data_IF_290705822876
#
_entry.id   IF_290705822876
#
_cell.length_a   1.000
_cell.length_b   1.000
_cell.length_c   1.000
_cell.angle_alpha   90.00
_cell.angle_beta   90.00
_cell.angle_gamma   90.00
#
_symmetry.space_group_name_H-M   'P 1'
#
loop_
_entity.id
_entity.type
_entity.pdbx_description
1 polymer ?
#
# COMPACT_ATOMS: atom_id res chain seq x y z
N UNK A 1 -13.48 -65.58 -6.69
CA UNK A 1 -11.62 -64.87 -6.97
C UNK A 1 -11.93 -64.53 -8.32
N UNK A 2 -11.71 -63.18 -8.30
CA UNK A 2 -11.64 -62.63 -9.84
C UNK A 2 -10.02 -63.00 -10.76
N UNK A 3 -10.24 -63.25 -11.80
CA UNK A 3 -9.82 -64.21 -12.63
C UNK A 3 -8.38 -62.78 -13.43
N UNK A 4 -6.90 -62.92 -12.90
CA UNK A 4 -6.28 -61.91 -13.13
C UNK A 4 -6.29 -61.74 -14.51
N UNK A 5 -6.18 -60.74 -15.57
CA UNK A 5 -6.04 -60.61 -16.37
C UNK A 5 -4.87 -60.67 -17.20
N UNK A 6 -4.50 -61.47 -18.15
CA UNK A 6 -2.82 -62.03 -18.45
C UNK A 6 -2.88 -61.60 -20.10
N UNK A 7 -1.70 -60.99 -20.27
CA UNK A 7 -0.99 -60.79 -21.81
C UNK A 7 -0.49 -61.62 -22.65
N UNK A 8 -0.52 -61.83 -23.53
CA UNK A 8 -0.22 -62.82 -24.48
C UNK A 8 1.13 -63.62 -24.00
N UNK A 9 1.94 -62.82 -23.29
CA UNK A 9 2.96 -63.59 -22.63
C UNK A 9 2.80 -64.03 -21.19
N UNK A 10 1.74 -64.07 -21.21
CA UNK A 10 0.89 -65.19 -19.34
C UNK A 10 1.42 -64.14 -18.38
N UNK A 11 1.77 -62.80 -18.52
CA UNK A 11 1.93 -61.58 -17.93
C UNK A 11 0.69 -61.16 -16.75
N UNK A 12 0.72 -60.68 -15.80
CA UNK A 12 -0.44 -60.17 -15.05
C UNK A 12 -0.87 -58.44 -15.79
N UNK A 13 -1.99 -58.32 -16.24
CA UNK A 13 -2.02 -56.88 -16.68
C UNK A 13 -2.45 -56.01 -15.19
N UNK A 14 -2.09 -54.88 -14.95
CA UNK A 14 -2.45 -54.38 -13.81
C UNK A 14 -3.93 -53.48 -14.25
N UNK A 15 -4.71 -52.90 -12.97
CA UNK A 15 -6.12 -52.64 -13.13
C UNK A 15 -5.66 -51.31 -14.57
N UNK A 16 -7.24 -51.42 -15.04
CA UNK A 16 -7.18 -50.27 -16.94
C UNK A 16 -6.22 -50.80 -17.71
N UNK A 17 -5.01 -51.48 -17.73
CA UNK A 17 -4.43 -52.06 -18.06
C UNK A 17 -4.72 -53.13 -19.29
N UNK A 18 -4.69 -53.16 -20.74
CA UNK A 18 -5.55 -54.21 -21.61
C UNK A 18 -4.48 -54.52 -22.77
N UNK A 19 -4.09 -55.55 -23.59
CA UNK A 19 -4.35 -55.83 -24.60
C UNK A 19 -4.82 -55.77 -25.68
N UNK A 20 -4.59 -54.99 -26.97
CA UNK A 20 -5.14 -54.73 -27.99
C UNK A 20 -4.81 -55.95 -29.35
N UNK A 21 -5.96 -56.43 -30.12
CA UNK A 21 -5.94 -57.40 -30.77
C UNK A 21 -4.83 -57.07 -31.92
N UNK A 22 -4.09 -55.95 -31.95
CA UNK A 22 -2.99 -55.54 -32.85
C UNK A 22 -1.84 -55.71 -32.16
N UNK A 23 -1.90 -56.38 -31.10
CA UNK A 23 -0.67 -56.56 -30.03
C UNK A 23 0.17 -55.33 -29.29
N UNK A 24 -0.76 -54.03 -29.34
CA UNK A 24 -0.25 -53.14 -28.37
C UNK A 24 -1.21 -53.25 -27.21
N UNK A 25 -0.70 -52.44 -25.90
CA UNK A 25 -0.67 -52.69 -24.92
C UNK A 25 -1.85 -51.05 -24.73
N UNK A 26 -2.76 -51.49 -23.82
CA UNK A 26 -3.28 -49.66 -24.00
C UNK A 26 -3.37 -49.43 -22.48
N UNK A 27 -3.39 -48.40 -21.50
CA UNK A 27 -3.82 -48.23 -20.10
C UNK A 27 -4.63 -46.85 -20.51
N UNK A 28 -6.17 -47.16 -19.70
CA UNK A 28 -7.26 -46.37 -19.80
C UNK A 28 -7.11 -45.59 -18.40
N UNK A 29 -7.19 -43.90 -18.71
CA UNK A 29 -7.20 -43.26 -17.27
C UNK A 29 -8.17 -42.34 -17.65
N UNK A 30 -8.92 -40.85 -16.39
CA UNK A 30 -9.45 -40.31 -15.89
C UNK A 30 -8.43 -39.11 -16.59
N UNK A 31 -9.18 -37.93 -17.17
CA UNK A 31 -8.55 -36.88 -17.19
C UNK A 31 -9.55 -35.41 -17.54
N UNK A 32 -9.81 -34.81 -16.50
CA UNK A 32 -10.96 -33.86 -16.37
C UNK A 32 -12.72 -34.73 -16.90
N UNK A 33 -12.95 -35.55 -16.25
CA UNK A 33 -13.82 -36.41 -16.21
C UNK A 33 -14.37 -37.21 -17.67
N UNK A 34 -12.82 -37.08 -18.28
CA UNK A 34 -12.95 -38.05 -19.88
C UNK A 34 -12.69 -38.62 -19.87
N UNK A 35 -12.64 -40.46 -20.71
CA UNK A 35 -11.89 -41.18 -20.81
C UNK A 35 -10.61 -40.90 -21.75
N UNK A 36 -9.19 -41.25 -21.44
CA UNK A 36 -7.93 -40.96 -22.45
C UNK A 36 -7.64 -42.15 -22.32
N UNK A 37 -7.21 -42.62 -23.82
CA UNK A 37 -6.60 -43.93 -23.53
C UNK A 37 -5.17 -43.21 -24.13
N UNK A 38 -4.24 -44.54 -23.31
CA UNK A 38 -2.51 -44.50 -23.96
C UNK A 38 -2.69 -46.11 -24.37
N UNK A 39 -1.17 -45.74 -25.37
CA UNK A 39 -0.85 -47.06 -26.42
C UNK A 39 0.39 -46.99 -26.03
N UNK A 40 0.74 -48.62 -26.27
CA UNK A 40 2.37 -48.62 -26.24
C UNK A 40 2.73 -50.12 -26.88
N UNK A 41 3.27 -50.14 -27.64
CA UNK A 41 4.27 -52.14 -28.05
C UNK A 41 4.77 -52.30 -27.05
N UNK A 42 5.43 -52.01 -26.13
CA UNK A 42 6.36 -52.34 -25.25
C UNK A 42 5.12 -51.93 -23.46
N UNK A 43 5.27 -53.45 -22.79
CA UNK A 43 4.63 -53.05 -21.54
C UNK A 43 5.51 -52.55 -20.07
N UNK A 44 6.67 -53.49 -20.37
CA UNK A 44 8.05 -53.10 -19.37
C UNK A 44 8.82 -52.11 -20.27
N UNK A 45 10.04 -51.53 -19.56
CA UNK A 45 10.94 -50.67 -20.59
C UNK A 45 11.84 -51.77 -21.18
N UNK A 46 11.98 -52.74 -20.05
CA UNK A 46 12.63 -54.28 -20.72
C UNK A 46 12.44 -54.72 -22.24
N UNK A 47 11.12 -54.68 -22.27
CA UNK A 47 10.66 -55.51 -23.51
C UNK A 47 11.23 -55.49 -24.82
N UNK A 48 11.56 -56.34 -25.50
CA UNK A 48 11.78 -55.62 -27.10
C UNK A 48 10.50 -55.53 -27.95
N UNK A 49 11.34 -54.65 -28.75
CA UNK A 49 10.11 -54.03 -29.82
C UNK A 49 9.49 -55.05 -30.72
N UNK A 50 8.40 -55.43 -31.21
CA UNK A 50 8.07 -55.92 -32.31
C UNK A 50 8.72 -55.54 -33.79
N UNK A 51 9.57 -56.71 -34.53
CA UNK A 51 9.85 -56.40 -35.85
C UNK A 51 9.02 -55.44 -36.62
N UNK A 52 9.62 -54.25 -37.47
CA UNK A 52 9.07 -53.55 -38.02
C UNK A 52 8.57 -51.73 -37.23
N UNK A 53 8.69 -52.46 -35.94
CA UNK A 53 7.98 -50.97 -35.00
C UNK A 53 9.08 -50.12 -34.97
N UNK A 54 8.32 -48.74 -34.85
CA UNK A 54 9.71 -47.69 -34.17
C UNK A 54 9.25 -48.00 -32.59
N UNK A 55 10.32 -47.01 -32.01
CA UNK A 55 10.83 -46.97 -30.84
C UNK A 55 9.78 -46.57 -29.94
N UNK A 56 9.38 -46.93 -28.60
CA UNK A 56 8.31 -46.35 -28.25
C UNK A 56 8.38 -46.35 -26.46
N UNK A 57 8.13 -45.52 -25.41
CA UNK A 57 8.23 -45.55 -24.29
C UNK A 57 7.55 -46.87 -24.08
N UNK A 58 7.28 -47.29 -22.65
CA UNK A 58 6.53 -48.72 -22.24
C UNK A 58 5.54 -48.03 -21.49
N UNK A 59 4.31 -49.27 -21.62
CA UNK A 59 3.05 -48.48 -21.04
C UNK A 59 3.47 -48.32 -19.71
N UNK A 60 3.84 -49.11 -18.61
CA UNK A 60 4.21 -48.94 -17.43
C UNK A 60 4.78 -47.47 -17.26
N UNK A 61 5.99 -47.32 -17.68
CA UNK A 61 6.64 -45.82 -17.77
C UNK A 61 5.15 -45.05 -17.78
N UNK A 62 4.29 -44.76 -18.89
CA UNK A 62 4.03 -43.66 -19.30
C UNK A 62 2.47 -43.52 -17.98
N UNK A 63 2.12 -44.76 -18.01
CA UNK A 63 1.04 -44.84 -16.52
C UNK A 63 1.94 -44.38 -15.31
N UNK A 64 2.90 -44.59 -14.97
CA UNK A 64 3.86 -43.57 -13.75
C UNK A 64 3.51 -42.29 -13.80
N UNK A 65 3.75 -41.90 -15.48
CA UNK A 65 3.92 -40.20 -15.54
C UNK A 65 2.84 -39.35 -15.65
N UNK A 66 1.26 -40.24 -15.89
CA UNK A 66 0.38 -40.06 -15.96
C UNK A 66 0.04 -40.22 -14.55
N UNK A 67 -0.05 -41.04 -13.54
CA UNK A 67 0.13 -41.56 -12.01
C UNK A 67 0.44 -40.06 -10.89
N UNK A 68 1.96 -39.89 -11.98
CA UNK A 68 2.43 -38.77 -11.30
C UNK A 68 1.75 -37.38 -11.26
N UNK A 69 1.69 -37.02 -12.38
CA UNK A 69 0.47 -35.80 -12.87
C UNK A 69 -0.60 -35.52 -12.00
N UNK A 70 -1.49 -36.71 -12.18
CA UNK A 70 -2.84 -36.83 -11.32
C UNK A 70 -2.46 -36.86 -9.40
N UNK A 71 -1.30 -37.47 -9.14
CA UNK A 71 -0.98 -37.47 -7.85
C UNK A 71 -0.66 -35.72 -7.31
N UNK A 72 0.41 -35.50 -8.50
CA UNK A 72 0.80 -33.91 -8.24
C UNK A 72 -0.31 -32.62 -8.65
N UNK A 73 -1.27 -33.56 -9.57
CA UNK A 73 -2.27 -32.64 -10.24
C UNK A 73 -2.88 -32.04 -9.10
N UNK A 74 -3.18 -30.41 -9.29
CA UNK A 74 -4.10 -29.84 -8.06
C UNK A 74 -5.64 -30.42 -7.96
N UNK A 75 -6.60 -30.69 -6.90
CA UNK A 75 -7.38 -30.70 -7.42
C UNK A 75 -7.83 -29.73 -8.18
N UNK A 76 -9.07 -29.90 -8.83
CA UNK A 76 -10.03 -28.74 -9.45
C UNK A 76 -10.15 -27.85 -9.08
N UNK A 77 -9.08 -26.94 -8.60
CA UNK A 77 -9.21 -25.23 -8.11
C UNK A 77 -10.27 -24.75 -9.21
N UNK A 78 -11.19 -24.01 -8.92
CA UNK A 78 -12.24 -23.50 -9.68
C UNK A 78 -11.01 -22.33 -9.95
N UNK A 79 -11.10 -22.33 -11.89
CA UNK A 79 -10.67 -21.00 -12.30
C UNK A 79 -11.08 -19.98 -11.50
N UNK A 80 -10.15 -18.75 -11.39
CA UNK A 80 -10.47 -17.64 -10.29
C UNK A 80 -9.88 -16.41 -11.52
N UNK A 81 -10.32 -15.92 -11.07
CA UNK A 81 -9.55 -14.51 -11.89
C UNK A 81 -8.78 -13.59 -10.97
N UNK A 82 -8.61 -12.66 -11.34
CA UNK A 82 -7.86 -11.44 -10.65
C UNK A 82 -8.40 -11.14 -9.60
N UNK A 83 -9.30 -10.27 -10.29
CA UNK A 83 -10.61 -9.83 -9.65
C UNK A 83 -11.25 -10.26 -8.35
N UNK A 84 -11.36 -11.23 -8.13
CA UNK A 84 -12.46 -12.58 -7.61
C UNK A 84 -11.02 -12.99 -6.77
N UNK A 85 -9.98 -13.33 -6.73
CA UNK A 85 -9.14 -13.39 -5.81
C UNK A 85 -8.59 -11.91 -4.77
N UNK A 86 -8.88 -11.19 -5.41
CA UNK A 86 -8.35 -9.76 -4.45
C UNK A 86 -9.53 -9.49 -3.94
N UNK A 87 -10.89 -9.72 -4.41
CA UNK A 87 -12.28 -9.51 -3.91
C UNK A 87 -12.08 -10.40 -2.62
N UNK A 88 -11.75 -11.65 -2.37
CA UNK A 88 -11.37 -12.95 -1.64
C UNK A 88 -10.60 -12.48 -0.86
N UNK A 89 -9.38 -11.87 -1.22
CA UNK A 89 -8.28 -11.65 0.12
C UNK A 89 -8.83 -10.19 0.59
N UNK A 90 -9.72 -9.60 -0.01
CA UNK A 90 -10.18 -8.00 0.69
C UNK A 90 -11.16 -8.80 1.93
N UNK A 91 -11.84 -9.22 1.36
CA UNK A 91 -13.35 -9.61 2.45
C UNK A 91 -12.31 -10.40 3.61
N UNK A 92 -11.34 -10.93 4.00
CA UNK A 92 -10.62 -11.41 5.03
C UNK A 92 -9.92 -10.72 5.70
N UNK A 93 -10.07 -9.45 5.61
CA UNK A 93 -9.46 -7.99 6.30
C UNK A 93 -10.39 -7.32 6.96
N UNK A 94 -10.43 -7.84 8.07
CA UNK A 94 -11.39 -7.09 9.06
C UNK A 94 -10.78 -6.53 9.77
N UNK A 95 -11.64 -5.07 10.24
CA UNK A 95 -10.67 -4.38 11.65
C UNK A 95 -9.69 -3.27 10.75
N UNK A 96 -9.74 -3.34 9.11
CA UNK A 96 -8.93 -1.96 8.51
C UNK A 96 -10.15 -0.75 8.55
N UNK A 97 -8.57 0.36 8.84
CA UNK A 97 -9.01 1.75 8.32
C UNK A 97 -9.94 2.35 7.68
N UNK A 98 -10.79 3.27 7.92
CA UNK A 98 -11.71 3.88 6.63
C UNK A 98 -10.61 3.80 5.62
N UNK A 99 -9.26 4.81 5.48
CA UNK A 99 -8.68 5.22 4.54
C UNK A 99 -8.21 4.00 4.42
N UNK A 100 -7.50 2.85 5.01
CA UNK A 100 -7.00 1.45 4.14
C UNK A 100 -8.06 0.71 3.41
N UNK A 101 -9.61 1.11 3.54
CA UNK A 101 -10.40 0.71 2.92
C UNK A 101 -10.85 1.53 1.52
N UNK A 102 -10.31 2.59 1.74
CA UNK A 102 -10.86 3.52 0.44
C UNK A 102 -9.44 3.12 -0.69
N UNK A 103 -8.60 2.93 -0.06
CA UNK A 103 -7.18 2.13 -1.15
C UNK A 103 -7.49 0.84 -1.22
N UNK A 104 -8.08 0.09 -1.05
CA UNK A 104 -8.53 -1.26 -1.30
C UNK A 104 -9.75 -0.75 -2.72
N UNK A 105 -10.65 0.04 -2.31
CA UNK A 105 -11.46 0.36 -3.08
C UNK A 105 -10.86 1.07 -4.56
N UNK A 106 -10.18 1.89 -4.27
CA UNK A 106 -9.31 2.18 -5.58
C UNK A 106 -8.72 1.16 -6.72
N UNK A 107 -8.37 0.25 -5.96
CA UNK A 107 -7.12 -0.93 -6.69
C UNK A 107 -8.23 -1.97 -7.07
N UNK A 108 -9.71 -2.23 -6.52
CA UNK A 108 -10.40 -2.81 -7.38
C UNK A 108 -11.19 -2.30 -8.41
N UNK A 109 -11.05 -0.74 -8.05
CA UNK A 109 -11.70 -0.21 -9.30
C UNK A 109 -10.48 -0.23 -10.69
N UNK A 110 -9.80 -0.05 -9.83
CA UNK A 110 -8.30 -0.12 -11.02
C UNK A 110 -8.56 -1.37 -12.21
N UNK A 111 -8.33 -2.58 -11.27
CA UNK A 111 -8.23 -3.69 -11.80
C UNK A 111 -9.27 -4.23 -12.99
N UNK A 112 -10.80 -3.86 -12.11
CA UNK A 112 -11.78 -4.24 -12.59
C UNK A 112 -11.85 -2.70 -14.00
N UNK A 113 -11.42 -2.31 -14.62
CA UNK A 113 -11.01 -1.55 -15.80
C UNK A 113 -9.72 -2.07 -16.59
N UNK A 114 -8.86 -3.15 -16.10
CA UNK A 114 -7.76 -3.67 -16.77
C UNK A 114 -7.97 -5.16 -17.56
N UNK A 115 -7.84 -5.18 -18.52
CA UNK A 115 -8.03 -6.48 -18.82
C UNK A 115 -7.11 -7.33 -18.16
N UNK A 116 -6.06 -6.98 -17.49
CA UNK A 116 -5.71 -8.20 -16.36
C UNK A 116 -5.77 -8.53 -15.35
N UNK A 117 -7.36 -7.47 -15.02
CA UNK A 117 -8.37 -8.16 -14.06
C UNK A 117 -9.07 -9.42 -14.46
N UNK A 118 -9.50 -9.67 -15.38
CA UNK A 118 -10.14 -10.12 -15.99
C UNK A 118 -9.45 -11.89 -16.12
N UNK A 119 -7.75 -11.76 -15.97
CA UNK A 119 -7.30 -13.37 -16.47
C UNK A 119 -7.23 -14.12 -15.43
N UNK A 120 -7.19 -15.20 -15.57
CA UNK A 120 -7.18 -16.49 -14.61
C UNK A 120 -5.65 -16.72 -13.98
N UNK A 121 -5.46 -16.60 -12.68
CA UNK A 121 -4.53 -16.65 -11.73
C UNK A 121 -3.48 -17.82 -12.10
N UNK A 122 -4.10 -18.48 -12.28
CA UNK A 122 -3.08 -19.59 -12.62
C UNK A 122 -2.30 -19.52 -14.25
N UNK A 123 -2.74 -19.03 -14.84
CA UNK A 123 -1.92 -18.38 -16.16
C UNK A 123 -1.14 -17.19 -16.56
N UNK A 124 -1.08 -16.79 -15.53
CA UNK A 124 -0.31 -15.64 -14.79
C UNK A 124 1.33 -15.83 -14.66
N UNK A 125 2.14 -15.52 -15.33
CA UNK A 125 3.70 -15.75 -15.47
C UNK A 125 4.35 -14.59 -14.67
N UNK A 126 5.24 -14.77 -13.84
CA UNK A 126 6.27 -13.76 -13.24
C UNK A 126 6.46 -12.21 -14.72
N UNK A 127 6.63 -13.16 -15.85
CA UNK A 127 6.91 -11.89 -17.03
C UNK A 127 5.32 -10.90 -16.90
N UNK A 128 4.42 -11.49 -16.98
CA UNK A 128 2.93 -10.91 -16.94
C UNK A 128 2.54 -9.82 -16.31
N UNK A 129 3.29 -10.35 -14.83
CA UNK A 129 3.01 -9.24 -13.81
C UNK A 129 4.08 -8.21 -14.16
N UNK A 130 5.47 -8.35 -14.52
CA UNK A 130 6.12 -7.32 -14.92
C UNK A 130 5.45 -6.30 -15.99
N UNK A 131 5.49 -7.26 -16.88
CA UNK A 131 4.79 -5.98 -18.24
C UNK A 131 3.51 -5.62 -17.97
N UNK A 132 2.59 -5.62 -16.85
CA UNK A 132 1.52 -5.31 -16.61
C UNK A 132 1.68 -4.26 -15.85
N UNK A 133 2.71 -4.24 -14.68
CA UNK A 133 3.09 -3.26 -14.07
C UNK A 133 3.88 -2.08 -14.79
N UNK A 134 4.88 -2.04 -15.89
CA UNK A 134 5.07 -1.58 -16.87
C UNK A 134 4.35 -0.50 -17.52
N UNK A 135 3.27 -1.45 -18.10
CA UNK A 135 1.98 -0.70 -18.65
C UNK A 135 1.10 0.39 -17.75
N UNK A 136 1.11 0.09 -16.97
CA UNK A 136 0.55 0.78 -15.42
C UNK A 136 1.64 2.35 -15.88
N UNK A 137 2.68 1.49 -15.83
CA UNK A 137 3.56 3.28 -15.58
C UNK A 137 3.71 4.21 -17.21
N UNK A 138 3.75 3.30 -18.15
CA UNK A 138 3.48 3.92 -19.19
C UNK A 138 2.19 4.49 -19.68
N UNK A 139 0.84 3.93 -19.07
CA UNK A 139 -0.08 4.15 -18.46
C UNK A 139 -0.43 5.81 -18.48
N UNK A 140 0.47 6.52 -17.36
CA UNK A 140 0.80 7.52 -16.47
C UNK A 140 0.67 7.47 -15.50
N UNK A 141 0.65 5.96 -14.49
CA UNK A 141 0.51 5.73 -13.47
C UNK A 141 1.87 6.23 -12.41
N UNK A 142 2.48 7.00 -11.66
CA UNK A 142 3.46 7.10 -10.51
C UNK A 142 3.80 5.88 -9.93
N UNK A 143 5.12 5.88 -10.06
CA UNK A 143 5.76 4.38 -9.10
C UNK A 143 4.83 4.25 -7.64
N UNK A 144 4.64 5.53 -6.80
CA UNK A 144 3.93 5.10 -5.55
C UNK A 144 2.52 5.05 -6.10
N UNK A 145 1.22 4.94 -6.99
CA UNK A 145 0.69 4.17 -6.96
C UNK A 145 0.62 2.64 -7.54
N UNK A 146 1.12 2.77 -8.36
CA UNK A 146 1.78 1.43 -8.71
C UNK A 146 2.59 0.28 -7.31
N UNK A 147 2.86 0.85 -6.24
CA UNK A 147 3.52 0.34 -5.37
C UNK A 147 2.10 0.23 -4.42
N UNK A 148 1.23 0.88 -4.15
CA UNK A 148 0.22 0.86 -3.58
C UNK A 148 -0.85 -0.46 -4.11
N UNK A 149 -0.85 -0.40 -5.22
CA UNK A 149 -1.39 -1.39 -6.13
C UNK A 149 -1.27 -2.62 -5.56
N UNK A 150 0.24 -2.68 -6.53
CA UNK A 150 0.91 -4.41 -5.92
C UNK A 150 1.02 -4.65 -3.95
N UNK A 151 0.81 -3.23 -3.41
CA UNK A 151 1.07 -4.05 -1.76
C UNK A 151 -0.32 -4.15 -2.18
N UNK A 152 -1.53 -4.62 -2.65
CA UNK A 152 -2.61 -5.16 -2.25
C UNK A 152 -2.73 -6.72 -3.14
N UNK A 153 -2.03 -6.36 -4.59
CA UNK A 153 -2.10 -7.54 -5.25
C UNK A 153 -0.84 -8.73 -4.66
N UNK A 154 0.10 -8.31 -4.63
CA UNK A 154 1.00 -9.32 -4.07
C UNK A 154 0.64 -10.87 -2.87
N UNK A 155 0.45 -9.54 -2.31
CA UNK A 155 -0.23 -10.76 -0.51
C UNK A 155 -1.74 -11.40 -1.09
N UNK A 156 -2.54 -10.84 -1.94
CA UNK A 156 -3.28 -12.02 -2.12
C UNK A 156 -3.01 -12.77 -3.24
N UNK A 157 -1.81 -13.20 -4.00
CA UNK A 157 -1.56 -13.80 -4.56
C UNK A 157 -0.50 -14.73 -3.27
N UNK A 158 0.03 -13.99 -2.74
CA UNK A 158 0.35 -15.04 -1.68
C UNK A 158 -0.41 -15.98 -0.62
N UNK A 159 -1.37 -15.24 -0.42
CA UNK A 159 -2.64 -16.23 -0.20
C UNK A 159 -3.04 -17.20 -0.91
N UNK A 160 -3.27 -17.26 -1.99
CA UNK A 160 -3.36 -18.08 -3.24
C UNK A 160 -2.53 -19.26 -3.07
N UNK A 161 -0.97 -18.72 -2.86
CA UNK A 161 0.04 -20.17 -2.75
C UNK A 161 -0.36 -20.63 -1.83
N UNK A 162 -0.24 -20.10 0.08
CA UNK A 162 -0.38 -20.40 1.20
C UNK A 162 -1.42 -21.12 0.99
N UNK A 163 -2.69 -21.35 0.21
CA UNK A 163 -4.27 -21.99 -0.28
C UNK A 163 -3.44 -23.62 -1.22
N UNK A 164 -2.69 -22.99 -1.34
CA UNK A 164 -2.11 -24.57 -2.39
C UNK A 164 -2.77 -24.21 -3.95
N UNK A 165 -3.28 -23.31 -4.04
CA UNK A 165 -3.74 -23.13 -5.55
C UNK A 165 -3.06 -22.83 -6.68
N UNK A 166 -1.81 -21.93 -6.07
CA UNK A 166 -0.92 -21.79 -6.46
C UNK A 166 0.90 -22.00 -6.80
N UNK A 167 1.15 -22.41 -7.26
CA UNK A 167 3.19 -22.24 -7.10
C UNK A 167 3.94 -21.65 -6.63
N UNK A 168 3.56 -20.96 -7.23
CA UNK A 168 4.57 -19.58 -7.15
C UNK A 168 3.53 -17.90 -7.22
N UNK A 169 3.96 -17.16 -6.32
CA UNK A 169 3.62 -15.70 -6.72
C UNK A 169 4.11 -15.32 -7.84
N UNK A 170 3.40 -14.97 -8.43
CA UNK A 170 4.20 -13.73 -9.97
C UNK A 170 4.45 -12.21 -9.41
N UNK A 171 3.89 -12.41 -8.07
CA UNK A 171 4.57 -10.82 -7.71
C UNK A 171 5.85 -10.84 -6.86
N UNK A 172 6.24 -12.01 -6.79
CA UNK A 172 7.31 -12.13 -5.74
C UNK A 172 8.64 -11.58 -6.55
N UNK A 173 8.92 -10.48 -6.99
CA UNK A 173 10.15 -9.76 -7.42
C UNK A 173 10.54 -8.52 -6.60
N UNK A 174 11.46 -7.74 -6.40
CA UNK A 174 11.46 -6.56 -6.56
C UNK A 174 11.03 -5.23 -7.58
N UNK A 175 10.03 -4.27 -6.82
CA UNK A 175 9.72 -3.47 -7.59
C UNK A 175 10.47 -2.21 -8.66
N UNK A 176 11.48 -1.91 -7.61
CA UNK A 176 13.08 -1.35 -8.12
C UNK A 176 13.59 -1.58 -9.40
N UNK A 177 13.55 -2.90 -9.38
CA UNK A 177 14.42 -3.58 -10.21
C UNK A 177 13.19 -3.91 -11.76
N UNK A 178 12.23 -3.09 -11.50
CA UNK A 178 11.01 -3.45 -12.85
C UNK A 178 10.74 -2.06 -13.28
N UNK A 179 10.18 -1.18 -12.65
CA UNK A 179 10.14 -0.14 -12.61
C UNK A 179 11.05 1.26 -12.53
N UNK A 180 10.72 2.50 -13.46
CA UNK A 180 11.93 3.43 -12.50
C UNK A 180 10.99 4.43 -11.30
N UNK A 181 12.07 4.85 -10.38
CA UNK A 181 11.14 5.42 -9.20
C UNK A 181 10.67 6.70 -9.55
N UNK A 182 10.05 7.26 -9.99
CA UNK A 182 9.47 8.85 -10.44
C UNK A 182 9.11 9.39 -9.34
N UNK A 183 9.38 9.22 -8.12
CA UNK A 183 8.47 9.71 -7.00
C UNK A 183 9.37 11.23 -6.86
N UNK A 184 8.79 12.12 -6.29
CA UNK A 184 9.43 13.37 -5.96
C UNK A 184 9.60 13.16 -4.58
N UNK A 185 10.96 13.46 -3.95
CA UNK A 185 11.56 13.83 -2.32
C UNK A 185 10.60 14.52 -2.04
N UNK A 186 10.01 14.62 -0.88
CA UNK A 186 9.58 16.26 -0.29
C UNK A 186 10.64 16.14 0.49
N UNK A 187 11.45 17.69 0.17
CA UNK A 187 12.32 18.54 0.82
C UNK A 187 11.70 19.05 1.69
N UNK A 188 12.24 19.36 3.00
CA UNK A 188 12.13 20.29 4.26
C UNK A 188 12.84 21.89 3.83
N UNK A 189 11.48 22.32 4.22
CA UNK A 189 12.24 24.46 3.72
C UNK A 189 13.37 24.28 4.51
N UNK A 190 14.34 25.45 3.71
CA UNK A 190 15.24 25.82 4.64
C UNK A 190 14.40 27.28 5.26
N UNK A 191 15.20 27.29 6.45
CA UNK A 191 14.96 28.47 7.33
C UNK A 191 14.35 29.48 6.65
N UNK A 192 15.10 30.40 5.63
CA UNK A 192 14.85 31.21 4.67
C UNK A 192 13.72 31.45 4.10
N UNK A 193 13.22 30.06 3.71
CA UNK A 193 12.10 29.88 2.95
C UNK A 193 10.53 29.53 3.53
N UNK A 194 10.93 29.03 5.13
CA UNK A 194 9.74 28.92 6.16
C UNK A 194 9.98 30.50 6.56
N UNK A 195 10.40 31.21 7.00
CA UNK A 195 10.18 32.84 7.63
C UNK A 195 9.09 33.06 6.53
N UNK A 196 10.19 33.20 5.14
CA UNK A 196 9.07 33.88 3.99
C UNK A 196 8.24 33.79 3.93
N UNK A 197 7.56 32.52 3.65
CA UNK A 197 6.15 31.72 3.71
C UNK A 197 5.50 31.90 4.78
N UNK A 198 5.88 32.16 6.37
CA UNK A 198 5.31 32.46 7.31
C UNK A 198 4.59 34.40 7.51
N UNK A 199 5.96 34.71 6.63
CA UNK A 199 5.65 36.37 7.03
C UNK A 199 4.72 36.36 5.61
N UNK A 200 5.12 36.21 4.48
CA UNK A 200 3.59 36.15 3.73
C UNK A 200 2.18 35.96 4.10
N UNK A 201 2.03 34.89 4.39
CA UNK A 201 0.35 34.47 5.44
C UNK A 201 0.47 35.54 6.34
N UNK A 202 1.36 35.92 7.31
CA UNK A 202 0.56 37.09 8.05
C UNK A 202 0.44 38.19 7.76
N UNK A 203 1.17 38.87 6.58
CA UNK A 203 0.58 39.72 5.92
C UNK A 203 -0.16 40.10 4.70
N UNK A 204 -0.71 38.55 4.19
CA UNK A 204 -1.78 38.58 3.64
C UNK A 204 -3.11 38.69 3.55
N UNK A 205 -3.93 39.68 3.32
CA UNK A 205 -5.25 40.50 3.89
C UNK A 205 -6.55 39.32 3.96
N UNK A 206 -6.55 37.77 3.02
CA UNK A 206 -6.99 36.70 2.86
C UNK A 206 -6.70 35.69 3.74
N UNK A 207 -5.18 35.60 3.87
CA UNK A 207 -4.61 34.51 4.53
C UNK A 207 -3.84 34.78 5.99
N UNK A 208 -4.05 35.62 6.39
CA UNK A 208 -4.00 35.86 7.48
C UNK A 208 -4.40 35.20 8.99
N UNK A 209 -5.76 35.06 8.56
CA UNK A 209 -6.93 34.51 9.41
C UNK A 209 -6.21 32.88 9.80
N UNK A 210 -5.37 32.21 8.71
CA UNK A 210 -5.30 30.83 9.03
C UNK A 210 -3.41 30.76 9.69
N UNK A 211 -3.05 31.68 9.91
CA UNK A 211 -1.60 32.32 10.22
C UNK A 211 -1.14 31.25 11.77
N UNK A 212 -2.09 31.42 12.58
CA UNK A 212 -1.89 30.56 13.67
C UNK A 212 -1.63 28.94 13.58
N UNK A 213 -2.59 28.61 12.17
CA UNK A 213 -3.10 27.31 12.63
C UNK A 213 -1.40 26.98 11.52
N UNK A 214 -1.34 27.72 11.09
CA UNK A 214 -0.20 27.52 9.65
C UNK A 214 1.55 27.21 10.76
N UNK A 215 1.25 28.50 11.41
CA UNK A 215 2.63 28.23 12.16
C UNK A 215 2.89 27.30 13.50
N UNK A 216 1.45 27.00 14.01
CA UNK A 216 1.40 25.66 15.03
C UNK A 216 1.64 24.51 14.03
N UNK A 217 1.39 23.84 12.78
CA UNK A 217 1.78 22.99 12.08
C UNK A 217 3.34 22.80 11.50
N UNK A 218 4.30 24.27 11.44
CA UNK A 218 5.53 24.26 11.21
C UNK A 218 6.48 24.03 12.80
N UNK A 219 5.61 24.52 14.03
CA UNK A 219 6.28 24.11 15.38
C UNK A 219 5.95 23.60 16.57
N UNK A 220 5.18 22.50 15.33
CA UNK A 220 4.81 20.93 16.39
C UNK A 220 4.81 19.99 15.53
N UNK A 221 4.98 20.15 14.25
CA UNK A 221 5.12 19.11 13.48
C UNK A 221 3.77 17.73 13.76
N UNK A 222 2.71 18.09 13.86
CA UNK A 222 2.09 17.20 14.29
C UNK A 222 0.89 17.10 12.52
N UNK A 223 0.28 16.03 12.63
CA UNK A 223 -0.08 15.60 11.50
C UNK A 223 -1.37 16.39 11.03
N UNK A 224 -1.55 16.67 9.73
CA UNK A 224 -2.45 17.57 9.31
C UNK A 224 -4.07 16.87 10.25
N UNK A 225 -4.57 15.36 10.21
CA UNK A 225 -5.55 14.85 10.49
C UNK A 225 -5.40 15.71 12.12
N UNK A 226 -4.36 14.99 12.97
CA UNK A 226 -4.22 15.25 14.48
C UNK A 226 -4.81 16.69 14.48
N UNK A 227 -3.96 17.60 13.82
CA UNK A 227 -4.46 19.37 13.82
C UNK A 227 -6.12 19.62 13.86
N UNK A 228 -6.44 19.06 12.74
CA UNK A 228 -8.00 18.94 12.19
C UNK A 228 -8.91 18.53 13.78
N UNK A 229 -8.28 17.36 14.01
CA UNK A 229 -9.09 16.65 15.07
C UNK A 229 -9.05 17.76 16.37
N UNK A 230 -8.31 18.64 16.85
CA UNK A 230 -8.26 19.03 18.02
C UNK A 230 -9.28 19.74 18.15
N UNK A 231 -9.97 19.53 19.42
CA UNK A 231 -10.67 20.57 20.34
C UNK A 231 -10.42 21.00 21.88
N UNK A 232 -11.05 22.34 21.68
CA UNK A 232 -10.99 23.30 23.18
C UNK A 232 -10.33 22.24 24.08
N UNK A 233 -10.94 21.27 24.84
CA UNK A 233 -10.78 20.20 25.57
C UNK A 233 -9.25 19.72 25.46
N UNK A 234 -8.77 19.51 23.88
CA UNK A 234 -7.10 19.16 24.02
C UNK A 234 -6.27 19.99 24.34
N UNK A 235 -6.14 21.41 24.18
CA UNK A 235 -5.49 22.58 24.82
C UNK A 235 -5.32 22.82 26.24
N UNK A 236 -4.76 22.39 26.91
CA UNK A 236 -4.26 22.70 28.16
C UNK A 236 -3.47 24.14 28.38
N UNK A 237 -3.98 25.50 28.46
CA UNK A 237 -3.30 26.68 28.20
C UNK A 237 -2.85 27.07 29.17
N UNK A 238 -3.37 25.98 30.96
CA UNK A 238 -2.34 26.08 32.16
C UNK A 238 -0.78 25.72 31.95
N UNK A 239 -1.09 24.29 31.79
CA UNK A 239 -0.12 23.40 31.61
C UNK A 239 0.65 23.89 30.54
N UNK A 240 0.57 24.22 29.52
CA UNK A 240 0.73 24.80 28.02
C UNK A 240 1.52 23.18 27.76
N UNK A 241 0.02 22.59 27.19
CA UNK A 241 0.57 21.37 26.73
C UNK A 241 -0.95 21.21 25.99
N UNK A 242 -0.03 20.06 24.49
CA UNK A 242 -1.57 19.85 23.39
C UNK A 242 -1.54 18.31 24.01
N UNK A 243 -2.76 17.99 23.95
CA UNK A 243 -2.99 16.78 24.15
C UNK A 243 -3.30 15.94 22.73
N UNK A 244 -2.42 14.92 22.01
CA UNK A 244 -3.03 14.28 20.90
C UNK A 244 -3.42 12.82 20.62
N UNK A 245 -4.44 12.11 20.90
CA UNK A 245 -4.91 11.43 21.02
C UNK A 245 -6.32 10.92 19.97
N UNK A 246 -6.34 11.82 19.01
CA UNK A 246 -6.99 11.23 17.74
C UNK A 246 -6.75 12.19 16.72
N UNK A 247 -7.63 11.57 15.29
CA UNK A 247 -7.36 13.00 14.41
C UNK A 247 -8.94 12.67 13.68
N UNK A 248 -9.07 13.61 12.86
CA UNK A 248 -10.65 13.89 12.30
C UNK A 248 -10.09 13.41 10.87
N UNK A 249 -11.09 12.55 10.31
CA UNK A 249 -11.11 12.60 8.72
C UNK A 249 -12.22 12.72 8.33
N UNK A 250 -12.60 12.69 7.04
CA UNK A 250 -13.79 12.58 6.09
C UNK A 250 -13.72 11.13 5.00
N UNK A 251 -14.61 10.31 5.36
CA UNK A 251 -14.41 9.54 4.21
C UNK A 251 -15.10 10.15 3.26
N UNK A 252 -14.74 9.13 1.95
CA UNK A 252 -15.44 9.43 0.15
C UNK A 252 -16.81 9.53 0.31
N UNK A 253 -17.79 8.81 1.05
CA UNK A 253 -19.29 9.34 1.67
C UNK A 253 -18.93 10.91 2.24
N UNK A 254 -18.47 11.68 2.42
CA UNK A 254 -18.52 12.69 3.00
C UNK A 254 -19.09 13.20 4.44
N UNK A 255 -18.70 11.44 5.15
CA UNK A 255 -18.80 11.55 6.52
C UNK A 255 -18.13 12.53 7.27
N UNK A 256 -17.72 12.64 8.60
CA UNK A 256 -16.79 13.16 9.78
C UNK A 256 -16.57 11.99 10.52
N UNK A 257 -15.64 11.28 10.22
CA UNK A 257 -15.07 10.60 11.81
C UNK A 257 -14.10 11.07 12.45
N UNK A 258 -14.04 10.19 13.77
CA UNK A 258 -13.07 10.79 14.73
C UNK A 258 -12.41 9.08 14.87
N UNK A 259 -11.07 8.86 14.54
CA UNK A 259 -10.46 7.47 14.50
C UNK A 259 -9.45 8.24 15.48
N UNK A 260 -8.96 6.81 16.31
CA UNK A 260 -7.80 7.17 17.36
C UNK A 260 -6.42 7.64 16.41
N UNK A 261 -5.55 7.67 17.34
CA UNK A 261 -3.97 7.86 16.53
C UNK A 261 -3.77 6.77 15.60
N UNK A 262 -2.62 6.72 14.88
CA UNK A 262 -2.58 5.64 13.43
C UNK A 262 -1.91 4.70 14.44
N UNK A 263 -1.18 4.53 15.64
CA UNK A 263 -0.55 3.77 16.30
C UNK A 263 -0.43 4.43 17.94
N UNK A 264 -0.11 3.35 18.40
CA UNK A 264 -0.05 3.90 20.31
C UNK A 264 1.11 5.11 20.49
N UNK A 265 1.99 4.96 19.79
CA UNK A 265 3.03 5.85 19.37
C UNK A 265 2.72 7.46 18.70
N UNK A 266 1.47 7.21 18.46
CA UNK A 266 0.88 8.53 17.94
C UNK A 266 -0.10 9.42 19.42
N UNK A 267 -0.41 8.61 19.69
CA UNK A 267 -1.25 9.45 21.42
C UNK A 267 0.07 9.48 22.14
N UNK A 268 0.27 11.62 22.14
CA UNK A 268 1.29 11.97 23.10
C UNK A 268 0.99 13.36 23.53
N UNK A 269 1.64 13.79 24.75
CA UNK A 269 1.37 15.26 24.59
C UNK A 269 2.29 16.05 24.23
N UNK A 270 2.33 17.19 23.61
CA UNK A 270 2.95 18.07 23.03
C UNK A 270 3.28 19.36 23.97
N UNK A 271 4.83 19.92 24.52
CA UNK A 271 4.46 21.18 25.01
C UNK A 271 4.51 22.36 23.99
N UNK A 272 4.25 23.43 24.21
CA UNK A 272 3.87 24.65 24.05
C UNK A 272 5.40 25.17 23.74
N UNK A 273 5.75 25.84 23.18
CA UNK A 273 6.57 27.20 23.16
C UNK A 273 5.37 28.60 23.14
N UNK A 274 6.30 29.69 23.70
CA UNK A 274 5.81 30.94 24.04
C UNK A 274 4.74 31.28 22.68
N UNK A 275 5.44 31.20 21.85
CA UNK A 275 4.61 31.41 20.18
C UNK A 275 3.61 30.50 20.32
N UNK A 276 3.57 29.13 20.11
CA UNK A 276 2.52 28.29 19.74
C UNK A 276 1.36 28.45 21.23
N UNK A 277 1.80 28.84 21.94
CA UNK A 277 0.92 29.30 22.92
C UNK A 277 0.00 30.46 22.99
N UNK A 278 1.02 31.48 22.25
CA UNK A 278 0.40 32.82 22.04
C UNK A 278 -0.76 32.36 20.48
N UNK A 279 -0.47 31.79 19.70
CA UNK A 279 -1.05 31.00 18.60
C UNK A 279 -2.61 30.20 19.02
N UNK A 280 -2.02 29.66 19.77
CA UNK A 280 -3.60 29.00 20.73
C UNK A 280 -4.31 30.10 21.16
N UNK A 281 -4.29 30.76 22.12
CA UNK A 281 -4.57 32.06 22.74
C UNK A 281 -5.22 33.01 21.23
N UNK A 282 -4.56 33.04 20.65
CA UNK A 282 -5.48 34.41 19.43
C UNK A 282 -6.67 33.19 19.04
N UNK A 283 -6.15 31.73 18.30
CA UNK A 283 -7.44 30.83 18.12
C UNK A 283 -8.26 30.76 18.45
N UNK A 284 -8.53 30.89 20.36
CA UNK A 284 -9.40 30.24 21.29
C UNK A 284 -10.60 31.91 21.67
N UNK A 285 -9.71 32.91 21.47
CA UNK A 285 -9.96 34.52 21.41
C UNK A 285 -11.00 34.40 20.36
N UNK A 286 -10.44 34.56 19.05
CA UNK A 286 -10.98 34.79 18.03
C UNK A 286 -12.23 33.71 17.56
N UNK A 287 -12.09 32.49 18.27
CA UNK A 287 -12.96 31.43 17.60
C UNK A 287 -14.55 32.00 17.88
N UNK A 288 -15.46 32.13 16.69
CA UNK A 288 -16.38 32.21 16.49
C UNK A 288 -17.29 31.03 17.15
N UNK A 289 -18.10 31.37 17.87
CA UNK A 289 -18.90 30.32 18.21
C UNK A 289 -20.24 29.77 17.42
N UNK A 290 -20.05 28.60 17.13
CA UNK A 290 -21.58 28.88 15.84
C UNK A 290 -23.04 28.66 16.91
N UNK A 291 -23.98 29.03 16.47
CA UNK A 291 -25.42 28.71 16.70
C UNK A 291 -25.68 27.07 17.36
N UNK A 292 -25.11 26.21 16.65
CA UNK A 292 -25.12 24.55 17.01
C UNK A 292 -23.62 24.13 17.13
N UNK A 293 -22.66 24.19 18.18
CA UNK A 293 -21.55 23.14 18.21
C UNK A 293 -21.44 21.89 17.38
N UNK A 294 -20.88 21.63 16.13
CA UNK A 294 -20.79 20.28 15.73
C UNK A 294 -20.18 19.59 16.32
N UNK A 295 -20.68 17.95 16.20
CA UNK A 295 -20.29 16.92 17.20
C UNK A 295 -19.80 15.73 16.35
N UNK A 296 -18.92 15.66 16.49
CA UNK A 296 -18.27 14.11 15.65
C UNK A 296 -17.76 13.06 16.27
N UNK A 297 -18.61 11.94 16.90
CA UNK A 297 -18.39 11.29 17.48
C UNK A 297 -17.82 11.25 18.44
N UNK A 298 -18.69 12.17 18.96
CA UNK A 298 -18.59 12.46 20.84
C UNK A 298 -17.73 13.92 21.03
N UNK A 299 -16.72 14.58 19.90
CA UNK A 299 -16.11 15.30 20.43
C UNK A 299 -17.07 16.44 19.60
N UNK A 300 -16.61 17.94 20.69
CA UNK A 300 -16.82 18.90 20.13
C UNK A 300 -16.01 20.20 20.31
N UNK A 301 -16.27 21.14 19.75
CA UNK A 301 -14.98 22.49 20.33
C UNK A 301 -14.13 22.43 19.20
N UNK A 302 -13.83 22.16 17.83
CA UNK A 302 -12.83 22.19 17.44
C UNK A 302 -12.64 23.41 17.17
N UNK A 303 -10.89 23.44 16.30
CA UNK A 303 -10.62 24.92 16.26
C UNK A 303 -10.81 25.62 15.39
N UNK A 304 -11.45 25.33 14.68
CA UNK A 304 -11.57 25.93 12.99
C UNK A 304 -13.18 24.80 12.25
N UNK A 305 -13.88 25.85 11.96
CA UNK A 305 -14.81 25.56 11.69
C UNK A 305 -14.89 26.32 9.75
N UNK A 306 -15.92 25.64 8.59
CA UNK A 306 -15.83 25.92 7.59
C UNK A 306 -17.21 26.72 7.51
N UNK A 307 -17.28 27.65 6.53
CA UNK A 307 -18.53 28.32 6.54
C UNK A 307 -19.75 27.53 6.32
N UNK A 308 -20.05 26.31 6.69
CA UNK A 308 -21.22 25.78 6.81
C UNK A 308 -21.25 25.05 7.81
N UNK A 309 -20.92 25.98 9.26
CA UNK A 309 -20.38 25.44 10.62
C UNK A 309 -19.76 24.02 10.91
N UNK A 310 -18.91 23.26 9.56
CA UNK A 310 -18.70 21.82 9.99
C UNK A 310 -16.57 22.16 10.19
N UNK A 311 -16.08 21.19 11.02
CA UNK A 311 -15.06 21.13 11.14
C UNK A 311 -14.03 21.08 10.04
N UNK A 312 -12.97 21.94 9.69
CA UNK A 312 -12.61 21.79 8.84
C UNK A 312 -11.53 20.68 8.60
N UNK A 313 -11.01 20.23 7.62
CA UNK A 313 -10.67 18.57 7.66
C UNK A 313 -9.33 19.02 6.56
N UNK A 314 -8.39 17.61 6.74
CA UNK A 314 -7.01 17.77 5.93
C UNK A 314 -7.26 18.76 4.56
N UNK A 315 -8.09 18.18 3.74
CA UNK A 315 -8.35 18.74 2.26
C UNK A 315 -8.56 20.49 2.33
N UNK A 316 -8.97 20.89 3.44
CA UNK A 316 -9.17 22.17 3.24
C UNK A 316 -7.71 23.01 3.18
N UNK A 317 -7.03 22.53 4.31
CA UNK A 317 -5.95 22.88 4.65
C UNK A 317 -4.45 22.58 3.70
N UNK A 318 -5.27 21.72 2.89
CA UNK A 318 -3.78 21.29 1.28
C UNK A 318 -4.61 22.52 0.51
N UNK A 319 -5.77 22.43 -0.01
CA UNK A 319 -6.30 23.88 -0.80
C UNK A 319 -5.54 25.25 -0.12
N UNK A 320 -5.73 25.73 0.99
CA UNK A 320 -4.95 26.41 1.27
C UNK A 320 -3.53 26.96 1.39
N UNK A 321 -2.52 25.99 1.23
CA UNK A 321 -1.43 26.16 1.31
C UNK A 321 -1.13 26.11 0.01
N UNK A 322 -2.01 25.10 -1.45
CA UNK A 322 -1.64 25.60 -2.54
C UNK A 322 -1.91 27.02 -2.82
N UNK A 323 -2.76 27.47 -2.69
CA UNK A 323 -3.68 28.70 -2.88
C UNK A 323 -2.26 30.03 -2.88
N UNK A 324 -2.12 29.55 -1.31
CA UNK A 324 -0.81 30.72 -0.83
C UNK A 324 0.08 30.81 -1.57
N UNK A 325 0.80 29.15 -1.99
CA UNK A 325 2.38 29.00 -3.10
C UNK A 325 1.53 29.34 -3.74
N UNK A 326 0.90 29.47 -4.76
CA UNK A 326 0.38 30.14 -6.29
C UNK A 326 0.57 31.56 -5.99
N UNK A 327 -0.06 31.93 -4.88
CA UNK A 327 -0.47 33.76 -4.78
C UNK A 327 1.13 34.22 -4.24
N UNK A 328 1.77 33.80 -4.15
CA UNK A 328 3.27 33.92 -3.87
C UNK A 328 4.00 33.75 -4.60
N UNK A 329 3.85 33.06 -5.29
CA UNK A 329 4.42 32.66 -6.53
C UNK A 329 4.35 33.60 -7.88
N UNK A 330 2.85 34.26 -7.55
CA UNK A 330 2.54 35.13 -8.64
C UNK A 330 3.64 36.54 -8.23
N UNK A 331 3.36 36.59 -7.13
CA UNK A 331 4.45 38.25 -6.59
C UNK A 331 5.84 38.19 -7.05
N UNK A 332 6.02 36.67 -6.01
CA UNK A 332 7.72 37.17 -5.77
C UNK A 332 8.67 36.39 -7.40
N UNK A 333 9.52 36.95 -7.37
CA UNK A 333 10.38 36.34 -8.22
C UNK A 333 11.18 34.67 -8.21
N UNK A 334 11.39 34.78 -6.76
CA UNK A 334 12.03 33.72 -6.07
C UNK A 334 10.72 32.97 -5.68
N UNK A 335 10.92 31.42 -6.51
CA UNK A 335 9.53 30.65 -5.96
C UNK A 335 9.63 30.35 -5.04
N UNK A 336 8.46 29.65 -4.22
CA UNK A 336 8.28 28.90 -3.27
C UNK A 336 8.02 27.66 -3.70
N UNK A 337 8.78 27.05 -3.26
CA UNK A 337 8.60 25.45 -3.75
C UNK A 337 7.60 24.36 -3.05
N UNK A 338 6.92 23.46 -3.22
CA UNK A 338 5.38 22.31 -3.07
C UNK A 338 5.78 23.03 -1.19
N UNK A 339 5.18 23.72 -0.27
CA UNK A 339 4.94 23.62 0.59
C UNK A 339 3.37 23.13 1.03
N UNK A 340 3.17 21.84 1.74
CA UNK A 340 2.26 21.16 2.31
C UNK A 340 2.22 21.24 4.02
N UNK A 341 1.35 20.71 4.02
CA UNK A 341 0.95 20.49 5.83
C UNK A 341 2.33 19.53 6.19
N UNK A 342 2.51 18.48 5.08
CA UNK A 342 3.37 17.50 5.96
C UNK A 342 4.79 17.44 5.32
N UNK A 343 4.84 19.09 4.30
CA UNK A 343 6.26 19.20 4.41
C UNK A 343 6.64 20.37 5.81
N UNK A 344 5.34 21.04 6.53
CA UNK A 344 5.75 21.83 7.68
C UNK A 344 6.09 20.60 8.75
N UNK A 345 5.59 19.42 8.96
CA UNK A 345 6.11 18.50 9.65
C UNK A 345 7.67 18.19 9.30
N UNK A 346 7.78 17.68 7.93
CA UNK A 346 9.21 17.37 7.62
C UNK A 346 9.82 18.39 8.10
N UNK A 347 9.77 20.27 7.96
CA UNK A 347 10.47 21.06 8.22
C UNK A 347 10.77 20.94 9.41
N UNK A 348 9.79 20.76 10.09
CA UNK A 348 9.87 20.84 12.23
C UNK A 348 10.92 19.90 12.40
N UNK A 349 10.78 18.38 11.79
CA UNK A 349 11.98 16.94 12.03
C UNK A 349 13.55 17.97 11.61
N UNK A 350 13.29 18.09 10.68
CA UNK A 350 14.53 18.81 10.19
C UNK A 350 15.19 19.69 10.73
N UNK A 351 14.49 20.75 11.48
CA UNK A 351 14.85 21.77 11.99
C UNK A 351 15.12 21.29 13.61
N UNK A 352 14.51 20.57 14.48
CA UNK A 352 14.76 19.66 15.65
C UNK A 352 15.82 18.86 15.57
N UNK A 353 15.81 18.01 14.65
CA UNK A 353 17.32 16.75 14.43
C UNK A 353 18.63 17.96 14.28
N UNK A 354 18.60 19.37 13.43
CA UNK A 354 19.72 20.03 13.93
C UNK A 354 20.23 20.77 14.84
N UNK A 355 18.74 20.70 15.68
CA UNK A 355 19.47 21.44 17.35
C UNK A 355 20.06 19.98 18.18
N UNK A 356 20.01 19.09 17.62
CA UNK A 356 20.95 17.83 18.61
C UNK A 356 20.15 17.30 19.24
N UNK A 357 18.99 16.97 18.93
CA UNK A 357 17.48 17.03 19.95
C UNK A 357 18.05 15.01 19.98
N UNK A 358 18.07 14.51 20.96
CA UNK A 358 17.88 13.02 20.90
C UNK A 358 17.01 12.32 20.22
N UNK A 359 17.57 11.29 19.31
CA UNK A 359 16.07 11.02 18.49
C UNK A 359 15.34 10.48 19.17
N UNK A 360 15.24 9.80 20.20
CA UNK A 360 14.05 8.79 20.85
C UNK A 360 13.00 9.98 20.79
N UNK A 361 13.57 11.32 21.51
CA UNK A 361 12.62 12.18 22.29
C UNK A 361 11.88 13.08 20.46
N UNK A 362 12.22 13.07 19.65
CA UNK A 362 11.99 13.50 18.33
C UNK A 362 10.89 12.48 17.79
N UNK A 363 11.34 11.09 17.74
CA UNK A 363 10.68 10.13 17.83
C UNK A 363 9.01 10.32 18.65
N UNK A 364 9.25 10.31 19.46
CA UNK A 364 8.03 10.60 20.53
C UNK A 364 7.02 12.38 19.99
N UNK A 365 8.09 13.35 19.87
CA UNK A 365 7.26 14.51 19.80
C UNK A 365 6.53 14.47 18.02
N UNK A 366 7.49 13.41 17.48
CA UNK A 366 7.08 12.78 15.61
C UNK A 366 5.90 12.30 15.98
N UNK A 367 5.51 11.54 17.01
CA UNK A 367 4.83 9.99 16.79
C UNK A 367 5.10 9.23 16.02
N UNK A 368 6.10 8.89 15.85
CA UNK A 368 6.44 7.81 14.64
C UNK A 368 6.64 6.64 15.52
N UNK A 369 5.86 5.37 14.83
CA UNK A 369 6.16 4.22 15.40
C UNK A 369 7.09 3.57 15.74
N UNK A 370 8.01 3.93 14.09
CA UNK A 370 9.12 3.21 13.69
C UNK A 370 10.39 4.53 14.30
N UNK A 371 11.47 4.19 14.40
CA UNK A 371 12.24 5.33 14.91
C UNK A 371 13.19 5.05 13.93
N UNK A 372 13.20 3.85 12.35
CA UNK A 372 13.79 4.55 11.42
C UNK A 372 13.59 5.57 10.35
N UNK A 373 12.29 6.00 10.37
CA UNK A 373 11.85 7.23 9.96
C UNK A 373 12.08 8.42 10.68
N UNK A 374 12.71 8.51 11.67
CA UNK A 374 12.88 9.55 12.67
C UNK A 374 14.72 9.91 12.02
N UNK A 375 15.20 8.54 12.38
CA UNK A 375 17.11 8.34 11.72
C UNK A 375 17.14 8.83 10.68
N UNK A 376 16.11 8.55 9.51
CA UNK A 376 16.39 8.99 7.50
C UNK A 376 16.45 10.43 8.30
N UNK A 377 16.05 11.24 8.80
CA UNK A 377 15.93 12.51 8.93
C UNK A 377 17.12 12.99 9.25
N UNK A 378 18.20 12.11 10.58
CA UNK A 378 19.35 12.80 10.80
C UNK A 378 20.11 12.05 9.94
N UNK A 379 20.17 11.18 8.83
CA UNK A 379 20.83 10.72 7.99
C UNK A 379 21.33 11.52 6.97
N UNK A 380 20.35 12.01 6.22
CA UNK A 380 19.91 13.06 5.37
C UNK A 380 21.14 14.48 5.69
N UNK A 381 20.67 15.23 6.99
CA UNK A 381 21.76 16.33 7.61
C UNK A 381 22.96 15.86 7.49
N UNK A 382 23.48 14.42 7.80
CA UNK A 382 25.05 14.50 7.94
C UNK A 382 25.33 14.33 6.21
N UNK A 383 25.24 13.52 5.29
CA UNK A 383 25.26 13.69 4.12
C UNK A 383 24.97 15.52 3.53
N UNK A 384 24.40 16.06 3.89
CA UNK A 384 24.53 17.40 3.57
C UNK A 384 25.13 18.35 4.06
N UNK A 385 25.65 17.88 5.26
CA UNK A 385 26.60 18.97 5.84
C UNK A 385 28.14 18.55 5.37
N UNK A 386 28.54 17.07 5.20
CA UNK A 386 29.61 16.71 4.52
C UNK A 386 30.03 17.16 3.44
N UNK A 387 28.66 17.98 1.94
CA UNK A 387 28.66 17.93 0.92
C UNK A 387 29.34 19.82 0.97
N UNK A 388 28.54 20.09 2.11
CA UNK A 388 28.64 21.96 2.21
C UNK A 388 30.57 22.02 2.49
N UNK A 389 31.05 21.76 3.66
CA UNK A 389 32.12 21.37 3.59
C UNK A 389 33.15 20.99 2.36
N UNK A 390 32.39 19.94 1.42
CA UNK A 390 34.00 19.76 0.36
C UNK A 390 33.63 21.04 -0.34
N UNK A 391 33.01 21.70 -0.92
CA UNK A 391 32.89 23.26 -1.44
C UNK A 391 33.45 24.16 -0.95
N UNK A 392 33.67 24.43 0.22
CA UNK A 392 34.63 25.45 0.76
C UNK A 392 35.72 25.15 1.07
N UNK A 393 36.27 23.87 0.43
CA UNK A 393 37.95 23.63 0.51
C UNK A 393 38.23 23.63 -0.63
#
# INVERSE_FOLDING_TARGET
MSQKRRDSKKRVLRDRESQCKDGRYRYSYLENGKRKDVYSWKLEPTDKLPAGKRDCVALRTMEEEILKKQLLGKPNCPKMTVNELIERYIKQKQGVRESTRAGYKTVINTLKKDPFGERFIDEIRISDAKLWLIELQENGKKYSTIHTIRGVVRPAFQMALEDDILDKNPFAFELATVLVNDSETREALTRKQERQFLEFVKNDKHFSRYYEAIYILFKTGMRISEFCGLTISDINMRERTINIDHQLLRTSGMKYIIEDTKSTSGTRVLPMTNEVYECFKTILENRKKPKVEPIVDGKAGFLYLDKNGKPMVALHWQKYFQHIREKYNKIYRIQMPKVTPHVCRHTYCSNMAKTGINPKSLQYLMGHADISVTLNTYTCLLYTSDAADEEDS
#
